data_IF_609055034868
#
_entry.id   IF_609055034868
#
_cell.length_a   1.000
_cell.length_b   1.000
_cell.length_c   1.000
_cell.angle_alpha   90.00
_cell.angle_beta   90.00
_cell.angle_gamma   90.00
#
_symmetry.space_group_name_H-M   'P 1'
#
loop_
_entity.id
_entity.type
_entity.pdbx_description
1 polymer ?
#
# COMPACT_ATOMS: atom_id res chain seq x y z
N UNK A 1 19.03 15.99 -16.41
CA UNK A 1 18.58 14.51 -17.08
C UNK A 1 17.55 13.84 -15.67
N UNK A 2 16.57 13.49 -16.07
CA UNK A 2 15.38 13.23 -15.44
C UNK A 2 15.65 11.42 -14.97
N UNK A 3 16.40 11.87 -14.04
CA UNK A 3 16.56 10.47 -13.43
C UNK A 3 15.58 9.42 -13.26
N UNK A 4 15.04 8.27 -13.85
CA UNK A 4 14.34 7.33 -13.33
C UNK A 4 14.70 6.31 -12.80
N UNK A 5 13.68 5.19 -11.92
CA UNK A 5 14.62 3.75 -11.81
C UNK A 5 13.13 3.16 -12.07
N UNK A 6 13.65 1.46 -12.32
CA UNK A 6 12.59 0.70 -12.20
C UNK A 6 12.39 -0.03 -10.95
N UNK A 7 12.70 0.54 -9.95
CA UNK A 7 12.39 0.04 -9.02
C UNK A 7 10.76 0.99 -8.32
N UNK A 8 10.70 2.39 -9.01
CA UNK A 8 9.30 2.71 -9.24
C UNK A 8 8.24 2.00 -9.26
N UNK A 9 8.48 0.65 -9.92
CA UNK A 9 7.43 -0.42 -9.68
C UNK A 9 6.27 -0.69 -8.67
N UNK A 10 6.75 0.10 -7.23
CA UNK A 10 6.28 -0.51 -5.98
C UNK A 10 5.76 0.86 -6.04
N UNK A 11 5.23 1.47 -6.58
CA UNK A 11 4.27 2.44 -6.64
C UNK A 11 2.92 1.86 -7.47
N UNK A 12 3.42 1.14 -8.30
CA UNK A 12 2.38 0.11 -8.99
C UNK A 12 1.72 -1.47 -7.89
N UNK A 13 2.87 -1.71 -7.58
CA UNK A 13 2.19 -3.03 -6.13
C UNK A 13 1.23 -2.39 -5.48
N UNK A 14 1.92 -1.02 -5.09
CA UNK A 14 0.66 -0.27 -3.66
C UNK A 14 -0.75 -0.13 -4.74
N UNK A 15 -0.99 0.43 -6.21
CA UNK A 15 -1.80 -0.10 -6.68
C UNK A 15 -2.50 -1.22 -6.69
N UNK A 16 -1.60 -2.35 -7.75
CA UNK A 16 -2.24 -3.54 -7.64
C UNK A 16 -2.70 -4.05 -6.33
N UNK A 17 -2.51 -4.05 -4.95
CA UNK A 17 -2.94 -4.36 -3.82
C UNK A 17 -4.27 -3.66 -3.55
N UNK A 18 -4.24 -2.13 -3.26
CA UNK A 18 -5.22 -1.68 -2.92
C UNK A 18 -6.29 -1.32 -3.77
N UNK A 19 -5.92 -1.39 -5.42
CA UNK A 19 -7.32 -1.34 -6.22
C UNK A 19 -8.56 -2.07 -5.79
N UNK A 20 -8.66 -3.61 -5.76
CA UNK A 20 -9.63 -4.31 -5.55
C UNK A 20 -10.70 -3.70 -4.17
N UNK A 21 -9.63 -3.32 -3.01
CA UNK A 21 -9.97 -3.15 -1.90
C UNK A 21 -11.08 -1.48 -2.32
N UNK A 22 -10.26 -0.65 -2.64
CA UNK A 22 -10.89 0.79 -3.06
C UNK A 22 -12.15 0.92 -4.08
N UNK A 23 -12.22 0.14 -5.74
CA UNK A 23 -13.36 -0.24 -6.17
C UNK A 23 -14.74 -1.13 -5.25
N UNK A 24 -14.04 -2.21 -4.41
CA UNK A 24 -15.22 -2.83 -3.49
C UNK A 24 -16.01 -2.03 -2.70
N UNK A 25 -14.59 -1.07 -1.77
CA UNK A 25 -15.75 -0.73 -0.81
C UNK A 25 -16.24 0.47 -1.27
N UNK A 26 -15.56 1.49 -1.98
CA UNK A 26 -16.72 2.14 -2.61
C UNK A 26 -17.73 1.74 -3.12
N UNK A 27 -18.09 0.68 -4.13
CA UNK A 27 -19.28 0.10 -4.88
C UNK A 27 -20.44 -0.41 -4.33
N UNK A 28 -18.89 -1.28 -3.47
CA UNK A 28 -20.49 -2.48 -2.80
C UNK A 28 -19.52 -3.25 -1.34
N UNK A 29 -19.47 -2.03 -0.36
CA UNK A 29 -19.14 -2.67 0.43
C UNK A 29 -19.90 -3.59 1.44
N UNK A 30 -20.63 -3.71 1.13
CA UNK A 30 -21.79 -4.93 1.77
C UNK A 30 -21.38 -5.85 1.58
N UNK A 31 -20.66 -6.61 0.38
CA UNK A 31 -20.48 -7.82 -0.42
C UNK A 31 -19.10 -8.02 -0.12
N UNK A 32 -18.42 -7.14 0.64
CA UNK A 32 -17.00 -7.69 1.40
C UNK A 32 -17.61 -8.95 2.07
N UNK A 33 -16.67 -9.63 2.82
CA UNK A 33 -17.08 -10.65 3.20
C UNK A 33 -16.61 -10.55 4.82
N UNK A 34 -16.72 -9.34 5.38
CA UNK A 34 -16.17 -8.91 6.39
C UNK A 34 -17.32 -9.44 7.89
N UNK A 35 -16.88 -9.91 8.86
CA UNK A 35 -17.66 -9.82 10.08
C UNK A 35 -18.31 -8.73 10.19
N UNK A 36 -19.47 -7.91 10.91
CA UNK A 36 -20.08 -7.03 11.58
C UNK A 36 -20.04 -6.09 10.74
N UNK A 37 -20.63 -6.33 9.89
CA UNK A 37 -20.59 -4.43 8.81
C UNK A 37 -21.96 -4.11 9.10
N UNK A 38 -22.01 -3.61 10.29
CA UNK A 38 -23.24 -1.92 10.40
C UNK A 38 -22.97 -1.12 9.56
N UNK A 39 -24.31 0.01 9.46
CA UNK A 39 -24.12 1.45 8.77
C UNK A 39 -22.75 1.96 9.14
N UNK A 40 -22.27 1.53 10.56
CA UNK A 40 -21.04 2.94 10.74
C UNK A 40 -19.89 1.96 10.11
N UNK A 41 -19.46 0.67 10.20
CA UNK A 41 -18.43 0.09 9.39
C UNK A 41 -18.89 0.41 8.16
N UNK A 42 -19.85 0.29 7.48
CA UNK A 42 -19.99 0.85 6.11
C UNK A 42 -19.32 1.70 5.61
N UNK A 43 -19.73 2.93 6.28
CA UNK A 43 -19.57 4.16 6.45
C UNK A 43 -17.97 4.50 6.21
N UNK A 44 -17.33 4.06 7.88
CA UNK A 44 -15.97 4.17 7.34
C UNK A 44 -15.04 3.38 6.45
N UNK A 45 -15.77 2.17 5.95
CA UNK A 45 -15.05 1.42 4.94
C UNK A 45 -15.30 2.30 3.70
N UNK A 46 -16.31 2.85 3.22
CA UNK A 46 -16.44 3.86 2.79
C UNK A 46 -15.19 5.01 2.20
N UNK A 47 -14.99 5.94 3.67
CA UNK A 47 -14.24 6.49 3.41
C UNK A 47 -12.80 6.15 3.11
N UNK A 48 -12.65 5.11 4.00
CA UNK A 48 -11.11 4.42 4.02
C UNK A 48 -10.72 4.10 2.37
N UNK A 49 -11.72 3.27 1.64
CA UNK A 49 -11.64 2.93 0.14
C UNK A 49 -11.59 4.15 -0.60
N UNK A 50 -12.19 5.46 -0.52
CA UNK A 50 -12.10 6.74 -0.87
C UNK A 50 -10.77 7.06 -1.19
N UNK A 51 -10.12 7.44 0.25
CA UNK A 51 -8.60 7.82 0.78
C UNK A 51 -7.43 6.53 0.13
N UNK A 52 -8.02 5.34 0.22
CA UNK A 52 -7.19 4.35 -0.67
C UNK A 52 -7.57 4.38 -2.40
N UNK A 53 -8.25 4.66 -2.80
CA UNK A 53 -8.50 5.25 -3.94
C UNK A 53 -7.65 6.21 -4.70
N UNK A 54 -7.86 7.60 -3.59
CA UNK A 54 -6.74 8.75 -4.27
C UNK A 54 -5.61 8.17 -3.84
N UNK A 55 -4.91 7.38 -3.16
CA UNK A 55 -3.52 6.77 -2.99
C UNK A 55 -3.36 6.55 -4.42
N UNK A 56 -3.93 5.44 -4.51
CA UNK A 56 -4.04 5.02 -6.04
C UNK A 56 -3.40 5.55 -6.86
N UNK A 57 -4.26 7.04 -7.05
CA UNK A 57 -4.23 7.60 -8.51
C UNK A 57 -3.27 8.43 -8.27
N UNK A 58 -2.66 9.05 -6.82
CA UNK A 58 -1.45 9.56 -6.57
C UNK A 58 -0.26 8.76 -6.73
N UNK A 59 -0.15 7.21 -6.52
CA UNK A 59 1.01 6.97 -6.82
C UNK A 59 1.00 6.47 -8.60
N UNK A 60 -0.15 6.48 -9.05
CA UNK A 60 -0.11 5.98 -10.38
C UNK A 60 0.40 7.59 -11.17
N UNK A 61 0.13 8.48 -11.05
CA UNK A 61 0.82 9.73 -11.18
C UNK A 61 2.16 10.01 -10.72
N UNK A 62 2.86 9.49 -9.39
CA UNK A 62 4.30 9.42 -9.08
C UNK A 62 4.97 8.40 -10.02
N UNK A 63 4.81 7.63 -10.15
CA UNK A 63 4.68 6.48 -10.84
C UNK A 63 6.73 7.13 -12.07
N UNK A 64 5.82 7.76 -13.04
CA UNK A 64 6.89 8.45 -13.61
C UNK A 64 7.52 9.61 -13.87
N UNK A 65 7.46 9.96 -12.60
CA UNK A 65 8.25 11.10 -11.85
C UNK A 65 9.44 10.80 -11.61
N UNK A 66 10.47 11.43 -11.30
CA UNK A 66 11.74 11.65 -11.61
C UNK A 66 11.99 11.43 -9.75
N UNK A 67 12.99 10.40 -9.50
CA UNK A 67 13.62 10.18 -8.71
C UNK A 67 13.32 10.35 -7.32
N UNK A 68 13.66 12.35 -7.73
CA UNK A 68 13.83 13.17 -6.43
C UNK A 68 13.13 14.08 -6.27
N UNK A 69 12.18 13.89 -7.16
CA UNK A 69 10.76 15.45 -6.91
C UNK A 69 10.28 14.88 -5.23
N UNK A 70 10.43 16.01 -4.21
CA UNK A 70 10.05 16.02 -3.45
C UNK A 70 8.60 15.30 -3.26
N UNK A 71 7.87 15.92 -3.62
CA UNK A 71 6.60 15.19 -3.85
C UNK A 71 6.39 13.81 -3.76
N UNK A 72 7.16 12.95 -4.56
CA UNK A 72 7.06 11.80 -5.07
C UNK A 72 8.46 10.96 -3.43
N UNK A 73 8.73 11.76 -2.99
CA UNK A 73 9.61 10.96 -1.96
C UNK A 73 8.99 11.56 -0.43
N UNK A 74 8.29 12.63 -0.35
CA UNK A 74 6.80 12.68 0.70
C UNK A 74 5.85 11.47 0.57
N UNK A 75 5.56 11.56 -0.67
CA UNK A 75 4.54 9.97 -0.67
C UNK A 75 4.67 9.03 -0.75
N UNK A 76 6.45 8.56 -1.04
CA UNK A 76 6.53 6.98 -0.59
C UNK A 76 7.01 6.94 0.62
N UNK A 77 7.32 8.07 1.25
CA UNK A 77 7.47 7.73 3.05
C UNK A 77 5.77 7.93 3.99
N UNK A 78 4.82 8.29 2.71
CA UNK A 78 3.35 8.65 3.42
C UNK A 78 3.24 6.67 2.94
N UNK A 79 3.36 6.37 2.23
CA UNK A 79 2.90 5.20 1.93
C UNK A 79 3.49 3.92 2.79
N UNK A 80 4.94 4.28 3.19
CA UNK A 80 5.28 3.13 3.94
C UNK A 80 5.33 3.57 5.46
N UNK A 81 4.93 4.27 5.86
CA UNK A 81 4.00 4.48 7.53
C UNK A 81 2.24 3.72 7.23
N UNK A 82 1.71 4.22 6.12
CA UNK A 82 0.35 3.64 6.20
C UNK A 82 0.69 2.41 5.79
N UNK A 83 1.43 1.74 5.12
CA UNK A 83 1.52 0.06 4.89
C UNK A 83 2.19 -0.30 6.20
N UNK A 84 3.28 0.05 7.02
CA UNK A 84 3.70 -0.47 8.09
C UNK A 84 2.39 -0.53 9.39
N UNK A 85 1.67 0.84 9.49
CA UNK A 85 0.40 0.64 10.32
C UNK A 85 -0.83 -0.38 9.81
N UNK A 86 -0.86 -0.28 8.44
CA UNK A 86 -2.00 -1.43 8.11
C UNK A 86 -1.58 -2.97 8.57
N UNK A 87 -0.60 -3.39 8.02
CA UNK A 87 0.43 -4.51 8.39
C UNK A 87 0.38 -5.01 9.65
N UNK A 88 0.23 -3.32 10.82
CA UNK A 88 0.70 -3.66 12.23
C UNK A 88 -0.86 -4.19 12.51
N UNK A 89 -1.99 -3.45 12.17
CA UNK A 89 -3.37 -3.80 12.61
C UNK A 89 -3.89 -4.61 11.91
N UNK A 90 -3.71 -5.41 11.28
CA UNK A 90 -3.98 -6.62 10.84
C UNK A 90 -3.59 -7.83 11.23
N UNK A 91 -2.13 -7.46 11.86
CA UNK A 91 -1.91 -8.91 12.46
C UNK A 91 -2.29 -9.20 13.77
N UNK A 92 -2.80 -7.78 14.42
CA UNK A 92 -2.94 -7.78 15.40
C UNK A 92 -4.61 -7.69 15.71
N UNK A 93 -5.24 -7.85 14.58
CA UNK A 93 -7.17 -7.46 14.30
C UNK A 93 -7.28 -8.83 15.13
N UNK A 94 -8.69 -9.19 15.52
CA UNK A 94 -9.42 -10.38 16.03
C UNK A 94 -10.12 -10.70 14.24
N UNK A 95 -10.44 -12.38 14.36
CA UNK A 95 -11.03 -12.39 13.08
C UNK A 95 -11.99 -11.75 12.24
N UNK A 96 -11.74 -11.22 11.36
CA UNK A 96 -12.98 -10.29 10.47
C UNK A 96 -13.33 -10.83 9.37
N UNK A 97 -12.36 -12.03 8.53
CA UNK A 97 -12.93 -12.86 7.47
C UNK A 97 -13.44 -14.02 7.62
N UNK A 98 -14.61 -14.40 7.69
CA UNK A 98 -14.88 -15.47 7.78
C UNK A 98 -14.94 -16.79 6.63
N UNK A 99 -13.54 -16.49 6.14
CA UNK A 99 -13.00 -17.87 5.03
C UNK A 99 -12.34 -17.79 5.51
N UNK A 100 -11.17 -19.54 5.24
CA UNK A 100 -9.72 -20.06 5.07
C UNK A 100 -9.51 -20.57 4.32
N UNK A 101 -8.34 -20.42 4.12
CA UNK A 101 -7.43 -21.18 2.99
C UNK A 101 -7.50 -23.15 3.40
N UNK A 102 -8.15 -23.05 4.22
CA UNK A 102 -7.93 -24.98 5.04
C UNK A 102 -7.54 -25.03 6.19
N UNK A 103 -8.23 -26.30 6.99
CA UNK A 103 -7.41 -26.44 7.88
C UNK A 103 -5.93 -26.63 8.19
N UNK A 104 -5.40 -27.25 6.94
CA UNK A 104 -4.01 -26.88 7.35
C UNK A 104 -3.43 -25.78 7.50
N UNK A 105 -3.52 -24.59 6.76
CA UNK A 105 -2.76 -23.05 6.80
C UNK A 105 -3.69 -22.63 8.12
N UNK A 106 -4.92 -23.22 8.60
CA UNK A 106 -4.95 -22.31 9.64
C UNK A 106 -4.34 -22.88 10.61
N UNK A 107 -3.76 -24.35 10.72
CA UNK A 107 -3.09 -24.60 12.07
C UNK A 107 -1.33 -24.01 12.01
N UNK A 108 -1.12 -23.30 10.91
CA UNK A 108 0.39 -22.27 11.09
C UNK A 108 -0.40 -20.86 11.10
N UNK A 109 -1.55 -20.57 11.64
CA UNK A 109 -2.23 -19.43 11.61
C UNK A 109 -1.96 -18.33 10.31
N UNK A 110 -1.80 -19.13 9.10
CA UNK A 110 -1.97 -18.63 7.86
C UNK A 110 -3.28 -18.55 7.53
N UNK A 111 -4.10 -17.37 8.10
CA UNK A 111 -5.23 -16.81 7.91
C UNK A 111 -5.28 -15.55 6.35
N UNK A 112 -6.48 -15.02 5.39
CA UNK A 112 -6.75 -14.17 4.67
C UNK A 112 -6.17 -12.93 5.41
N UNK A 113 -5.84 -12.66 6.58
CA UNK A 113 -5.93 -11.58 7.68
C UNK A 113 -4.64 -10.91 7.56
N UNK A 114 -4.01 -12.08 7.91
CA UNK A 114 -2.60 -12.53 7.95
C UNK A 114 -1.61 -12.05 6.72
N UNK A 115 -1.82 -13.06 5.50
CA UNK A 115 -2.15 -13.15 4.73
C UNK A 115 -1.72 -11.21 3.75
N UNK A 116 -3.24 -11.00 3.94
CA UNK A 116 -3.10 -9.62 4.09
C UNK A 116 -2.37 -8.41 4.72
N UNK A 117 -2.06 -8.91 5.39
CA UNK A 117 -1.24 -7.92 6.65
C UNK A 117 0.58 -8.08 6.24
N UNK A 118 0.76 -9.30 5.79
CA UNK A 118 1.91 -9.41 5.49
C UNK A 118 1.89 -8.64 4.11
N UNK A 119 1.42 -8.91 2.99
CA UNK A 119 1.30 -7.92 1.62
C UNK A 119 1.43 -6.78 1.99
N UNK A 120 0.83 -5.75 2.73
CA UNK A 120 1.16 -4.20 3.46
C UNK A 120 2.83 -4.07 3.50
N UNK A 121 2.85 -5.33 4.59
CA UNK A 121 4.42 -5.13 5.23
C UNK A 121 5.09 -5.38 3.54
N UNK A 122 5.14 -6.45 2.82
CA UNK A 122 5.82 -5.88 1.67
C UNK A 122 6.10 -5.27 1.00
N UNK A 123 4.89 -4.17 0.64
CA UNK A 123 5.15 -3.11 -0.28
C UNK A 123 5.55 -1.81 1.23
N UNK A 124 5.53 -1.57 2.00
CA UNK A 124 6.17 -1.16 3.24
C UNK A 124 7.83 -0.98 3.12
N UNK A 125 8.16 -2.51 2.87
CA UNK A 125 9.39 -3.10 2.75
C UNK A 125 9.86 -2.24 1.32
N UNK A 126 9.30 -2.58 0.35
CA UNK A 126 9.26 -2.19 -0.87
C UNK A 126 9.67 -0.57 -1.16
N UNK A 127 9.04 0.00 -0.63
CA UNK A 127 9.44 1.51 -0.15
C UNK A 127 10.29 1.71 0.08
N UNK A 128 10.79 1.27 1.74
CA UNK A 128 11.96 1.41 2.03
C UNK A 128 13.53 0.87 0.95
N UNK A 129 13.26 -0.11 0.00
CA UNK A 129 14.00 -0.96 -0.85
C UNK A 129 14.28 0.10 -1.49
N UNK A 130 13.17 0.42 -2.04
CA UNK A 130 13.38 1.84 -3.08
C UNK A 130 13.98 3.32 -2.66
N UNK A 131 13.75 3.61 -1.85
CA UNK A 131 14.41 4.64 -1.17
C UNK A 131 15.37 4.57 -0.84
N UNK A 132 16.39 3.59 -0.28
CA UNK A 132 17.75 2.93 -0.47
C UNK A 132 18.51 2.71 -1.50
N UNK A 133 17.72 1.80 -2.47
CA UNK A 133 18.13 2.10 -3.60
C UNK A 133 18.09 3.13 -4.82
N UNK A 134 17.69 4.09 -4.31
CA UNK A 134 17.62 5.21 -4.88
C UNK A 134 18.33 6.39 -4.82
N UNK A 135 18.66 6.81 -3.22
CA UNK A 135 18.93 7.88 -3.05
C UNK A 135 20.21 8.56 -3.11
N UNK A 136 20.74 7.62 -3.59
CA UNK A 136 22.37 8.10 -4.49
C UNK A 136 22.08 8.51 -5.80
N UNK A 137 20.71 8.58 -6.57
CA UNK A 137 20.75 9.20 -7.38
C UNK A 137 20.42 10.72 -6.96
N UNK A 138 20.61 11.50 -5.79
CA UNK A 138 19.89 12.61 -5.85
C UNK A 138 21.20 13.12 -5.73
N UNK A 139 22.09 12.58 -4.77
CA UNK A 139 23.61 12.97 -4.78
C UNK A 139 24.02 13.55 -6.33
N UNK A 140 23.58 12.33 -7.07
CA UNK A 140 24.57 12.73 -8.74
C UNK A 140 23.45 14.27 -9.18
N UNK A 141 22.22 14.03 -9.25
CA UNK A 141 21.22 15.18 -9.98
C UNK A 141 21.92 16.43 -8.74
N UNK A 142 22.24 16.65 -7.50
CA UNK A 142 22.63 17.76 -6.88
C UNK A 142 23.35 17.86 -7.45
N UNK A 143 25.01 16.90 -7.75
CA UNK A 143 26.17 17.33 -8.06
C UNK A 143 26.42 17.62 -9.50
N UNK A 144 25.66 17.13 -10.33
CA UNK A 144 25.61 18.05 -11.89
C UNK A 144 24.92 19.09 -12.29
N UNK A 145 24.17 19.62 -11.01
CA UNK A 145 23.80 21.28 -11.34
C UNK A 145 24.11 22.08 -10.71
N UNK A 146 25.94 21.97 -10.23
CA UNK A 146 27.07 22.38 -9.42
C UNK A 146 28.15 22.97 -10.44
N UNK A 147 28.36 22.28 -11.24
CA UNK A 147 29.18 22.14 -12.62
C UNK A 147 28.17 22.96 -13.47
#
# INVERSE_FOLDING_TARGET
>A
MSVRSPLSAIFLVHIALEIPVAIQGIWSPTNLPFLQLNNTAVAILKLYSSLVLASCITSLLCFNLPEFLPGKRALAIGLCVYHSICSTILYNAPRFIPYSFGPFFEQYRVTPELVWGTMHGLVGLGMVIWWQATVHLAQMARASQRG
#
